data_IF_845427646403
#
_entry.id   IF_845427646403
#
_cell.length_a   1.000
_cell.length_b   1.000
_cell.length_c   1.000
_cell.angle_alpha   90.00
_cell.angle_beta   90.00
_cell.angle_gamma   90.00
#
_symmetry.space_group_name_H-M   'P 1'
#
loop_
_entity.id
_entity.type
_entity.pdbx_description
1 polymer ?
#
# COMPACT_ATOMS: atom_id res chain seq x y z
N UNK A 1 -14.58 6.76 -8.73
CA UNK A 1 -12.95 6.89 -8.92
C UNK A 1 -12.44 5.69 -9.77
N UNK A 2 -12.15 6.09 -11.17
CA UNK A 2 -11.76 4.86 -11.95
C UNK A 2 -9.84 5.14 -11.65
N UNK A 3 -9.15 4.55 -11.19
CA UNK A 3 -7.83 4.73 -11.03
C UNK A 3 -7.07 3.98 -12.26
N UNK A 4 -6.21 4.55 -13.02
CA UNK A 4 -4.99 3.41 -13.52
C UNK A 4 -3.54 3.81 -13.01
N UNK A 5 -3.09 2.70 -12.55
CA UNK A 5 -1.91 2.55 -12.05
C UNK A 5 -0.89 1.81 -13.05
N UNK A 6 0.36 2.67 -13.01
CA UNK A 6 1.45 2.30 -14.23
C UNK A 6 2.94 1.32 -13.02
N UNK A 7 3.05 0.07 -14.05
CA UNK A 7 4.33 -0.36 -13.42
C UNK A 7 5.23 -0.02 -14.65
N UNK A 8 6.60 0.60 -15.06
CA UNK A 8 7.24 1.00 -15.43
C UNK A 8 8.58 0.02 -15.49
N UNK A 9 9.37 -0.50 -15.98
CA UNK A 9 10.11 -1.58 -15.84
C UNK A 9 11.10 -1.91 -17.11
N UNK A 10 12.36 -1.52 -16.34
CA UNK A 10 13.76 -1.65 -17.36
C UNK A 10 13.87 -2.97 -17.77
N UNK A 11 14.04 -3.68 -18.65
CA UNK A 11 14.46 -5.61 -18.53
C UNK A 11 15.99 -4.91 -18.38
N UNK A 12 16.87 -4.82 -19.68
CA UNK A 12 17.98 -4.43 -19.25
C UNK A 12 19.21 -4.43 -18.58
N UNK A 13 18.95 -3.87 -17.39
CA UNK A 13 19.66 -3.39 -16.46
C UNK A 13 18.85 -3.88 -15.01
N UNK A 14 19.61 -4.62 -14.30
CA UNK A 14 19.43 -5.42 -12.66
C UNK A 14 17.57 -5.12 -12.62
N UNK A 15 16.65 -5.42 -13.62
CA UNK A 15 15.26 -4.89 -13.64
C UNK A 15 15.24 -3.51 -12.51
N UNK A 16 15.24 -2.26 -13.53
CA UNK A 16 15.05 -1.04 -12.76
C UNK A 16 13.44 -1.11 -12.82
N UNK A 17 13.02 -0.86 -11.57
CA UNK A 17 11.12 -0.26 -11.86
C UNK A 17 11.18 1.33 -11.53
N UNK A 18 10.50 1.96 -12.21
CA UNK A 18 10.22 3.63 -12.16
C UNK A 18 8.78 3.72 -11.03
N UNK A 19 9.87 4.32 -9.94
CA UNK A 19 8.51 5.03 -8.95
C UNK A 19 8.71 6.62 -9.15
N UNK A 20 7.27 7.34 -8.66
CA UNK A 20 6.73 8.58 -8.26
C UNK A 20 6.81 8.97 -6.93
N UNK A 21 8.06 9.67 -6.81
CA UNK A 21 7.58 10.20 -5.37
C UNK A 21 6.19 11.18 -5.29
N UNK A 22 5.26 10.85 -4.26
CA UNK A 22 3.95 11.57 -4.05
C UNK A 22 4.33 12.25 -2.91
N UNK A 23 3.81 13.67 -3.06
CA UNK A 23 4.21 14.78 -2.50
C UNK A 23 3.48 14.75 -0.85
N UNK A 24 4.61 14.91 -0.21
CA UNK A 24 4.74 14.33 1.09
C UNK A 24 4.72 12.81 1.94
N UNK A 25 4.12 12.25 0.27
CA UNK A 25 3.85 10.70 1.20
C UNK A 25 4.78 9.37 0.84
N UNK A 26 5.96 9.85 -0.27
CA UNK A 26 7.20 8.93 -0.44
C UNK A 26 6.78 8.51 -1.80
N UNK A 27 7.66 7.37 -2.76
CA UNK A 27 7.92 6.67 -3.59
C UNK A 27 6.38 6.03 -4.07
N UNK A 28 6.25 5.83 -4.75
CA UNK A 28 5.09 5.00 -5.40
C UNK A 28 5.07 4.32 -6.65
N UNK A 29 4.68 3.42 -7.21
CA UNK A 29 4.23 2.96 -8.66
C UNK A 29 3.48 4.84 -8.77
N UNK A 30 3.66 5.22 -10.46
CA UNK A 30 2.75 6.11 -11.10
C UNK A 30 1.64 5.84 -11.07
N UNK A 31 0.09 6.89 -11.25
CA UNK A 31 -1.26 6.52 -11.34
C UNK A 31 -1.53 7.61 -11.61
N UNK A 32 -3.00 7.70 -12.24
CA UNK A 32 -3.82 8.87 -12.31
C UNK A 32 -5.33 8.37 -12.42
N UNK A 33 -6.23 9.33 -12.32
CA UNK A 33 -7.71 9.01 -12.64
C UNK A 33 -7.89 9.18 -14.03
N UNK A 34 -8.95 7.81 -14.39
CA UNK A 34 -8.92 7.64 -16.11
C UNK A 34 -9.87 8.96 -16.19
N UNK A 35 -10.30 10.01 -17.66
CA UNK A 35 -11.06 10.51 -17.80
C UNK A 35 -11.68 10.10 -18.88
N UNK A 36 -12.48 11.28 -18.29
CA UNK A 36 -13.74 11.24 -19.09
C UNK A 36 -13.86 10.56 -20.97
N UNK A 37 -14.25 9.59 -21.21
CA UNK A 37 -13.91 8.96 -22.29
C UNK A 37 -12.62 8.24 -22.78
N UNK A 38 -11.98 8.07 -21.80
CA UNK A 38 -10.41 6.99 -21.91
C UNK A 38 -10.20 6.02 -21.41
N UNK A 39 -10.11 5.35 -21.94
CA UNK A 39 -9.81 3.86 -22.16
C UNK A 39 -8.45 3.37 -21.03
N UNK A 40 -8.62 3.02 -20.44
CA UNK A 40 -7.78 2.42 -19.16
C UNK A 40 -5.78 2.67 -19.90
N UNK A 41 -5.59 1.89 -21.36
CA UNK A 41 -4.74 1.64 -22.06
C UNK A 41 -4.00 3.66 -22.76
N UNK A 42 -5.35 3.88 -22.85
CA UNK A 42 -4.82 5.73 -23.59
C UNK A 42 -4.59 6.18 -21.99
N UNK A 43 -5.11 6.19 -20.64
CA UNK A 43 -4.73 6.66 -19.56
C UNK A 43 -3.15 5.77 -18.99
N UNK A 44 -2.76 5.07 -19.38
CA UNK A 44 -1.54 4.41 -18.95
C UNK A 44 -1.01 4.74 -19.93
N UNK A 45 -0.57 5.33 -21.27
CA UNK A 45 0.00 6.10 -22.24
C UNK A 45 -0.02 7.64 -21.78
N UNK A 46 -0.96 8.24 -21.39
CA UNK A 46 -1.03 9.60 -20.83
C UNK A 46 -0.10 9.39 -19.57
N UNK A 47 -0.13 8.41 -18.51
CA UNK A 47 0.67 9.02 -17.44
C UNK A 47 2.09 8.41 -17.84
N UNK A 48 2.32 7.76 -18.45
CA UNK A 48 4.22 7.03 -18.86
C UNK A 48 4.52 8.55 -20.11
N UNK A 49 3.80 9.01 -20.58
CA UNK A 49 4.25 9.79 -21.69
C UNK A 49 4.44 11.08 -20.71
N UNK A 50 4.04 11.37 -19.64
CA UNK A 50 4.27 12.37 -18.64
C UNK A 50 6.20 12.46 -18.58
N UNK A 51 6.25 10.54 -17.64
CA UNK A 51 7.18 10.46 -16.78
C UNK A 51 8.60 10.33 -17.75
N UNK A 52 8.20 10.09 -19.30
CA UNK A 52 9.43 9.15 -19.96
C UNK A 52 9.13 9.90 -21.60
N UNK A 53 9.95 10.32 -22.60
CA UNK A 53 9.79 10.90 -23.71
C UNK A 53 9.85 9.89 -24.85
N UNK A 54 10.07 8.88 -24.39
CA UNK A 54 10.06 7.53 -25.45
C UNK A 54 9.11 7.24 -25.42
N UNK A 55 8.48 6.35 -27.04
CA UNK A 55 7.69 5.30 -27.06
C UNK A 55 7.62 3.97 -26.11
N UNK A 56 6.52 3.39 -25.38
CA UNK A 56 6.54 2.23 -24.94
C UNK A 56 6.03 1.16 -25.35
N UNK A 57 6.43 -0.17 -25.43
CA UNK A 57 5.24 -0.93 -25.62
C UNK A 57 4.53 -1.50 -24.47
N UNK A 58 3.48 -1.50 -24.43
CA UNK A 58 2.41 -1.98 -24.02
C UNK A 58 2.67 -3.54 -24.11
N UNK A 59 2.96 -4.36 -23.17
CA UNK A 59 3.25 -5.45 -22.71
C UNK A 59 1.95 -6.45 -22.20
N UNK A 60 1.81 -6.16 -21.08
CA UNK A 60 0.39 -6.69 -20.74
C UNK A 60 -0.36 -5.41 -19.56
N UNK A 61 -1.78 -6.07 -19.03
CA UNK A 61 -2.34 -5.27 -17.73
C UNK A 61 -2.82 -6.35 -16.65
N UNK A 62 -2.48 -5.90 -15.78
CA UNK A 62 -1.94 -6.86 -14.44
C UNK A 62 -3.37 -6.27 -13.62
N UNK A 63 -3.96 -7.29 -13.55
CA UNK A 63 -5.17 -7.06 -12.30
C UNK A 63 -4.59 -7.25 -11.15
N UNK A 64 -3.97 -6.20 -10.58
CA UNK A 64 -4.11 -6.41 -8.83
C UNK A 64 -5.69 -5.84 -8.40
N UNK A 65 -6.12 -6.63 -7.82
CA UNK A 65 -7.05 -6.18 -7.42
C UNK A 65 -6.92 -5.64 -5.73
N UNK A 66 -7.69 -4.38 -5.11
CA UNK A 66 -8.13 -3.75 -4.17
C UNK A 66 -9.35 -4.11 -3.94
N UNK A 67 -9.93 -5.09 -3.51
CA UNK A 67 -11.03 -5.64 -3.03
C UNK A 67 -12.33 -4.77 -2.91
N UNK A 68 -13.28 -5.07 -2.94
CA UNK A 68 -14.55 -4.69 -3.16
C UNK A 68 -15.25 -4.50 -1.50
N UNK A 69 -13.89 -4.88 -0.62
CA UNK A 69 -14.14 -4.35 0.91
C UNK A 69 -15.50 -3.55 1.36
N UNK A 70 -15.34 -3.12 1.03
CA UNK A 70 -17.15 -2.11 1.26
C UNK A 70 -17.64 -1.57 -0.36
N UNK A 71 -19.12 -2.24 -0.32
CA UNK A 71 -20.27 -1.82 -1.15
C UNK A 71 -20.07 -0.42 -1.69
N UNK A 72 -19.73 0.51 -0.77
CA UNK A 72 -19.35 1.79 -1.20
C UNK A 72 -18.28 2.56 -1.71
N UNK A 73 -17.49 1.79 -1.47
CA UNK A 73 -15.96 2.27 -2.18
C UNK A 73 -15.78 1.90 -3.52
N UNK A 74 -15.38 1.98 -4.78
CA UNK A 74 -15.08 1.89 -6.08
C UNK A 74 -14.14 0.85 -6.12
N UNK A 75 -14.34 -0.54 -6.73
CA UNK A 75 -13.07 -1.42 -7.09
C UNK A 75 -12.15 -0.16 -7.84
N UNK A 76 -11.06 -0.14 -7.30
CA UNK A 76 -10.19 0.43 -8.01
C UNK A 76 -9.30 0.04 -8.48
N UNK A 77 -8.78 -0.74 -9.49
CA UNK A 77 -8.03 -1.77 -9.93
C UNK A 77 -7.70 -1.43 -11.58
N UNK A 78 -6.47 -1.30 -11.52
CA UNK A 78 -5.51 -2.00 -13.06
C UNK A 78 -4.48 -1.29 -13.15
N UNK A 79 -3.60 -1.84 -13.33
CA UNK A 79 -2.05 -1.82 -13.67
C UNK A 79 -1.80 -2.44 -14.41
N UNK A 80 -0.65 -1.60 -15.35
CA UNK A 80 -0.03 -1.81 -16.70
C UNK A 80 1.51 -2.12 -16.59
N UNK A 81 1.62 -3.50 -16.97
CA UNK A 81 2.92 -3.74 -17.26
C UNK A 81 3.98 -3.52 -18.42
N UNK A 82 4.67 -2.09 -18.56
CA UNK A 82 4.75 -1.56 -19.54
C UNK A 82 6.84 -1.87 -19.51
N UNK A 83 7.09 -2.47 -20.58
CA UNK A 83 8.83 -2.72 -20.45
C UNK A 83 8.83 -2.46 -21.74
N UNK A 84 10.34 -1.47 -21.85
CA UNK A 84 11.01 -0.63 -22.77
C UNK A 84 11.70 -1.91 -23.72
N UNK A 85 11.39 -1.50 -24.98
CA UNK A 85 12.68 -2.22 -26.21
C UNK A 85 13.69 -0.96 -25.91
N UNK A 86 15.11 -1.29 -25.87
CA UNK A 86 16.13 -0.66 -26.42
C UNK A 86 16.74 0.77 -25.22
N UNK A 87 16.95 0.07 -23.88
CA UNK A 87 18.20 0.94 -23.05
C UNK A 87 17.59 2.27 -22.38
N UNK A 88 17.18 2.06 -21.62
CA UNK A 88 16.74 4.05 -20.74
C UNK A 88 18.53 4.39 -20.23
N UNK A 89 19.04 3.12 -20.05
CA UNK A 89 20.18 2.95 -19.39
C UNK A 89 21.63 3.93 -19.61
N UNK A 90 21.19 4.25 -20.62
CA UNK A 90 22.30 5.87 -20.89
C UNK A 90 21.74 7.18 -20.70
N UNK A 91 21.10 7.28 -20.07
CA UNK A 91 20.83 8.52 -19.30
C UNK A 91 20.58 8.70 -18.14
N UNK A 92 21.99 8.06 -17.45
CA UNK A 92 22.23 8.09 -15.87
C UNK A 92 22.15 10.00 -16.00
N UNK A 93 21.39 10.90 -15.78
CA UNK A 93 21.12 11.55 -15.54
C UNK A 93 20.45 12.81 -15.58
N UNK A 94 19.01 12.28 -15.89
CA UNK A 94 17.63 12.77 -16.38
C UNK A 94 16.93 12.60 -15.15
N UNK A 95 17.17 13.24 -14.22
CA UNK A 95 16.12 13.28 -12.55
C UNK A 95 14.82 13.90 -13.28
N UNK A 96 13.80 12.59 -13.80
CA UNK A 96 12.80 13.09 -14.24
C UNK A 96 11.73 13.75 -12.35
N UNK A 97 11.21 15.10 -13.15
CA UNK A 97 10.79 15.98 -12.21
C UNK A 97 9.77 14.67 -11.28
N UNK A 98 10.59 14.38 -9.91
CA UNK A 98 9.33 13.27 -8.67
C UNK A 98 9.41 12.57 -9.10
N UNK A 99 10.35 11.56 -10.14
CA UNK A 99 10.71 10.32 -10.76
C UNK A 99 12.05 9.40 -10.68
N UNK A 100 11.81 8.09 -10.40
CA UNK A 100 13.17 7.71 -10.53
C UNK A 100 13.47 6.10 -10.37
N UNK A 101 14.39 5.63 -11.25
CA UNK A 101 14.49 4.40 -11.72
C UNK A 101 15.20 3.66 -10.35
N UNK A 102 14.78 2.25 -9.84
CA UNK A 102 15.39 2.04 -8.61
C UNK A 102 15.44 0.56 -8.77
N UNK A 103 16.65 0.11 -8.51
CA UNK A 103 16.83 -1.41 -8.40
C UNK A 103 16.60 -1.99 -7.18
N UNK A 104 17.05 -3.43 -6.96
CA UNK A 104 16.15 -4.00 -5.57
C UNK A 104 17.04 -3.28 -4.38
N UNK A 105 18.45 -3.26 -4.75
CA UNK A 105 19.35 -2.54 -3.39
C UNK A 105 18.94 -1.16 -3.20
N UNK A 106 18.75 -0.05 -3.79
CA UNK A 106 18.23 1.24 -3.97
C UNK A 106 16.76 0.98 -2.90
N UNK A 107 16.01 -0.50 -3.22
CA UNK A 107 14.54 -0.13 -2.85
C UNK A 107 14.82 -0.44 -1.31
N UNK A 108 16.08 -1.34 -1.07
CA UNK A 108 15.86 -1.96 0.48
C UNK A 108 16.33 -0.87 1.00
N UNK A 109 17.45 0.32 0.61
CA UNK A 109 17.85 1.22 1.51
C UNK A 109 16.46 2.32 1.54
N UNK A 110 15.72 2.95 0.84
CA UNK A 110 14.65 3.53 0.91
C UNK A 110 13.58 3.14 1.75
N UNK A 111 13.84 1.62 1.85
CA UNK A 111 12.53 1.30 2.98
C UNK A 111 12.89 1.11 4.40
N UNK A 112 14.15 1.46 4.32
CA UNK A 112 15.05 1.29 5.98
C UNK A 112 14.53 3.13 5.99
N UNK A 113 14.67 3.75 5.25
CA UNK A 113 14.37 4.88 5.16
C UNK A 113 13.25 5.47 5.52
N UNK A 114 12.13 4.49 5.76
CA UNK A 114 10.52 4.72 5.02
C UNK A 114 10.63 6.31 4.18
N UNK A 115 10.84 5.50 3.31
CA UNK A 115 10.87 6.67 1.92
C UNK A 115 10.13 6.57 1.38
N UNK A 116 9.15 5.10 0.88
CA UNK A 116 8.13 4.34 0.23
C UNK A 116 6.83 5.14 0.47
N UNK A 117 5.70 5.32 -0.03
CA UNK A 117 4.42 5.25 0.38
C UNK A 117 3.96 4.07 1.09
N UNK A 118 4.47 2.69 0.13
CA UNK A 118 4.34 1.36 0.90
C UNK A 118 5.05 0.45 0.08
N UNK A 119 4.93 -1.05 0.20
CA UNK A 119 5.86 -1.91 -0.09
C UNK A 119 5.34 -2.65 -1.77
N UNK A 120 4.58 -2.48 -2.13
CA UNK A 120 4.19 -2.89 -3.63
C UNK A 120 5.44 -2.71 -4.30
N UNK A 121 5.80 -1.60 -4.56
CA UNK A 121 7.20 -1.55 -5.44
C UNK A 121 8.16 -2.68 -5.59
N UNK A 122 8.40 -2.67 -4.21
CA UNK A 122 9.63 -3.93 -3.38
C UNK A 122 9.01 -5.49 -3.79
N UNK A 123 7.73 -5.59 -3.17
CA UNK A 123 7.78 -7.19 -3.56
C UNK A 123 7.47 -7.38 -4.97
N UNK A 124 7.30 -6.35 -5.66
CA UNK A 124 6.72 -6.80 -7.26
C UNK A 124 8.02 -6.63 -7.52
N UNK A 125 9.28 -5.92 -7.51
CA UNK A 125 10.30 -6.12 -8.01
C UNK A 125 11.03 -7.81 -7.15
N UNK A 126 11.18 -8.21 -6.03
CA UNK A 126 11.22 -9.12 -5.32
C UNK A 126 10.50 -10.42 -6.43
N UNK A 127 9.40 -10.64 -6.36
CA UNK A 127 8.76 -11.19 -7.12
C UNK A 127 9.04 -11.68 -9.01
N UNK A 128 9.70 -10.64 -9.34
CA UNK A 128 10.15 -10.54 -11.07
C UNK A 128 11.41 -10.81 -10.93
N UNK A 129 12.45 -10.57 -9.77
CA UNK A 129 13.50 -11.06 -9.87
C UNK A 129 13.58 -12.69 -9.28
N UNK A 130 13.05 -13.15 -8.32
CA UNK A 130 12.91 -14.45 -8.09
C UNK A 130 12.54 -15.29 -9.35
N UNK A 131 11.64 -14.76 -9.76
CA UNK A 131 11.00 -15.59 -10.91
C UNK A 131 11.73 -15.75 -12.39
N UNK A 132 12.09 -14.76 -12.66
CA UNK A 132 13.04 -14.30 -13.41
C UNK A 132 14.39 -15.52 -13.32
N UNK A 133 14.80 -15.98 -12.21
CA UNK A 133 15.77 -16.88 -12.30
C UNK A 133 14.94 -18.16 -12.59
N UNK A 134 14.03 -18.70 -12.71
CA UNK A 134 13.46 -19.80 -12.55
C UNK A 134 13.08 -20.40 -14.13
N UNK A 135 11.99 -18.85 -14.84
CA UNK A 135 11.57 -19.16 -16.17
C UNK A 135 11.65 -18.03 -17.39
N UNK A 136 12.59 -16.79 -16.67
CA UNK A 136 12.36 -15.77 -17.45
C UNK A 136 11.48 -14.83 -17.66
N UNK A 137 11.98 -13.80 -18.81
CA UNK A 137 10.90 -12.69 -18.45
C UNK A 137 9.40 -12.93 -19.04
N UNK A 138 8.99 -13.95 -20.26
CA UNK A 138 7.72 -14.06 -20.52
C UNK A 138 6.79 -14.73 -20.14
N UNK A 139 7.44 -15.87 -19.20
CA UNK A 139 6.40 -16.57 -18.15
C UNK A 139 5.86 -15.82 -17.53
N UNK A 140 6.23 -14.73 -16.85
CA UNK A 140 5.60 -13.95 -15.39
C UNK A 140 4.85 -12.87 -16.27
N UNK A 141 4.97 -12.91 -17.49
CA UNK A 141 3.52 -11.91 -18.12
C UNK A 141 2.54 -12.52 -18.09
N UNK A 142 2.38 -13.67 -18.50
CA UNK A 142 1.54 -14.58 -18.90
C UNK A 142 0.27 -15.08 -18.22
N UNK A 143 -0.21 -14.73 -16.73
CA UNK A 143 -0.88 -14.33 -16.01
C UNK A 143 -0.98 -14.87 -14.35
N UNK A 144 0.23 -14.48 -13.47
CA UNK A 144 0.33 -14.76 -12.50
C UNK A 144 -0.30 -13.47 -11.66
N UNK A 145 -1.32 -13.57 -10.76
CA UNK A 145 -1.67 -12.37 -10.07
C UNK A 145 -0.41 -12.43 -8.97
N UNK A 146 0.18 -11.12 -9.08
CA UNK A 146 1.63 -11.18 -8.57
C UNK A 146 1.25 -10.56 -6.78
N UNK A 147 0.00 -9.75 -6.48
CA UNK A 147 -0.35 -9.64 -5.27
C UNK A 147 -1.64 -10.22 -4.68
N UNK A 148 -1.86 -11.19 -3.68
CA UNK A 148 -3.04 -11.81 -3.33
C UNK A 148 -3.28 -10.54 -2.25
N UNK A 149 -4.52 -10.59 -1.84
CA UNK A 149 -5.23 -9.50 -1.31
C UNK A 149 -5.40 -9.51 -0.15
N UNK A 150 -4.95 -8.63 0.70
CA UNK A 150 -5.25 -8.42 2.05
C UNK A 150 -7.05 -8.37 2.54
N UNK A 151 -7.72 -9.46 2.53
CA UNK A 151 -9.12 -9.62 2.37
C UNK A 151 -9.19 -8.85 3.84
N UNK A 152 -9.82 -7.67 3.93
CA UNK A 152 -10.44 -7.34 5.48
C UNK A 152 -10.89 -8.01 5.84
N UNK A 153 -9.95 -8.10 7.07
CA UNK A 153 -10.82 -9.02 8.25
C UNK A 153 -11.58 -8.26 9.28
N UNK A 154 -12.63 -8.27 9.55
CA UNK A 154 -13.00 -7.28 10.17
C UNK A 154 -12.43 -8.44 11.79
N UNK A 155 -12.74 -7.97 12.75
CA UNK A 155 -12.26 -8.75 14.17
C UNK A 155 -13.87 -8.89 14.41
N UNK A 156 -14.55 -9.96 14.34
CA UNK A 156 -15.85 -10.45 15.19
C UNK A 156 -15.96 -9.94 16.86
N UNK A 157 -16.73 -8.98 16.97
CA UNK A 157 -16.73 -8.82 18.19
C UNK A 157 -17.56 -9.24 19.29
N UNK A 158 -18.40 -10.33 18.95
CA UNK A 158 -19.25 -11.01 19.67
C UNK A 158 -18.86 -11.40 20.74
N UNK A 159 -19.45 -11.56 21.71
CA UNK A 159 -19.44 -11.85 23.15
C UNK A 159 -19.26 -13.41 23.00
N UNK A 160 -18.73 -14.30 23.96
CA UNK A 160 -18.23 -15.52 24.10
C UNK A 160 -19.38 -16.04 23.80
N UNK A 161 -20.23 -17.45 23.29
CA UNK A 161 -21.81 -17.96 23.34
C UNK A 161 -21.34 -18.56 25.01
N UNK A 162 -22.17 -18.29 25.82
CA UNK A 162 -21.79 -18.72 27.04
C UNK A 162 -21.37 -20.53 27.20
N UNK A 163 -22.37 -20.88 25.71
CA UNK A 163 -22.45 -22.21 25.75
C UNK A 163 -21.27 -22.91 24.84
N UNK A 164 -20.30 -21.80 24.16
CA UNK A 164 -18.99 -22.50 23.40
C UNK A 164 -17.74 -21.54 24.02
N UNK A 165 -16.98 -22.60 25.06
CA UNK A 165 -16.04 -22.35 25.55
C UNK A 165 -14.65 -21.82 24.68
N UNK A 166 -15.11 -21.27 23.21
CA UNK A 166 -14.12 -20.41 22.48
C UNK A 166 -13.57 -19.56 23.25
N UNK A 167 -12.06 -19.25 23.90
CA UNK A 167 -11.16 -17.75 24.56
C UNK A 167 -11.39 -17.46 23.23
N UNK A 168 -11.86 -16.64 23.26
CA UNK A 168 -11.83 -15.00 22.35
C UNK A 168 -10.77 -14.65 22.21
N UNK A 169 -9.79 -14.58 21.35
CA UNK A 169 -8.36 -14.05 20.35
C UNK A 169 -8.03 -12.56 21.46
N UNK A 170 -6.84 -11.94 21.82
CA UNK A 170 -6.67 -11.17 22.32
C UNK A 170 -6.97 -9.55 21.37
N UNK A 171 -6.90 -10.07 20.36
CA UNK A 171 -7.19 -9.02 19.46
C UNK A 171 -8.92 -8.31 19.52
N UNK A 172 -9.74 -9.91 19.76
CA UNK A 172 -11.68 -10.21 19.88
C UNK A 172 -11.47 -8.80 21.21
N UNK A 173 -11.26 -9.44 22.38
CA UNK A 173 -11.19 -9.09 23.45
C UNK A 173 -10.41 -7.39 23.66
N UNK A 174 -9.54 -6.84 22.96
CA UNK A 174 -9.28 -5.74 22.91
C UNK A 174 -10.46 -4.88 22.13
N UNK A 175 -10.78 -5.30 21.09
CA UNK A 175 -11.72 -4.75 20.46
C UNK A 175 -13.35 -4.52 20.96
N UNK A 176 -13.57 -5.39 21.83
CA UNK A 176 -15.01 -5.59 23.08
C UNK A 176 -14.89 -4.98 23.75
N UNK A 177 -13.57 -4.65 24.52
CA UNK A 177 -12.83 -3.45 25.13
C UNK A 177 -13.04 -1.87 24.86
N UNK A 178 -12.74 -1.85 23.90
CA UNK A 178 -12.53 -0.42 23.03
C UNK A 178 -14.34 -0.46 22.53
N UNK A 179 -15.40 -1.18 22.57
CA UNK A 179 -16.26 -1.00 22.03
C UNK A 179 -16.12 -1.08 20.58
N UNK A 180 -15.70 -1.67 19.85
CA UNK A 180 -15.00 -1.19 18.44
C UNK A 180 -16.25 -2.26 17.24
N UNK A 181 -17.47 -1.73 17.12
CA UNK A 181 -18.44 -2.50 16.37
C UNK A 181 -18.13 -2.50 14.96
N UNK A 182 -18.51 -3.42 14.35
CA UNK A 182 -18.61 -3.24 12.55
C UNK A 182 -18.69 -2.09 12.03
N UNK A 183 -19.79 -1.06 12.36
CA UNK A 183 -19.89 -0.06 11.28
C UNK A 183 -18.75 1.06 12.08
N UNK A 184 -18.62 1.25 13.34
CA UNK A 184 -17.09 1.78 13.38
C UNK A 184 -15.98 1.33 12.94
N UNK A 185 -15.32 -0.22 12.31
CA UNK A 185 -14.57 -0.38 12.07
C UNK A 185 -14.52 0.08 10.68
N UNK A 186 -15.56 -0.11 9.95
CA UNK A 186 -16.28 0.43 8.56
C UNK A 186 -15.73 1.67 8.46
N UNK A 187 -15.99 2.83 9.48
CA UNK A 187 -15.32 4.33 9.33
C UNK A 187 -13.99 4.57 9.24
N UNK A 188 -13.42 3.56 10.48
CA UNK A 188 -12.08 3.61 10.54
C UNK A 188 -11.59 3.34 9.44
N UNK A 189 -11.90 2.11 8.75
CA UNK A 189 -11.62 2.16 7.08
C UNK A 189 -11.80 2.78 6.23
N UNK A 190 -12.87 3.22 5.71
CA UNK A 190 -12.89 4.80 4.92
C UNK A 190 -11.74 5.56 5.69
N UNK A 191 -11.35 5.99 7.07
CA UNK A 191 -10.46 6.75 7.28
C UNK A 191 -9.30 6.47 6.76
N UNK A 192 -8.73 5.38 7.16
CA UNK A 192 -6.74 4.33 6.95
C UNK A 192 -7.27 4.72 5.79
N UNK A 193 -8.20 4.10 4.53
CA UNK A 193 -7.86 4.24 3.10
C UNK A 193 -8.03 5.74 2.23
N UNK A 194 -8.07 6.60 3.22
CA UNK A 194 -8.16 8.25 2.72
C UNK A 194 -6.43 8.52 2.63
N UNK A 195 -5.56 7.80 3.57
CA UNK A 195 -4.46 8.33 3.89
C UNK A 195 -3.48 7.39 3.20
N UNK A 196 -4.08 6.39 2.87
CA UNK A 196 -3.06 4.98 2.30
C UNK A 196 -3.07 5.23 0.89
N UNK A 197 -4.23 5.86 0.04
CA UNK A 197 -4.68 5.65 -1.20
C UNK A 197 -3.92 6.16 -2.12
N UNK A 198 -2.73 5.52 -3.14
CA UNK A 198 -3.13 4.22 -3.66
C UNK A 198 -2.63 3.04 -3.08
N UNK A 199 -2.52 3.24 -2.00
CA UNK A 199 -1.74 1.95 -1.14
C UNK A 199 -2.68 1.11 -0.49
N UNK A 200 -2.39 0.15 0.33
CA UNK A 200 -2.87 -0.83 1.34
C UNK A 200 -2.85 -0.54 2.25
N UNK A 201 -1.66 -0.05 2.68
CA UNK A 201 -0.40 0.13 3.89
C UNK A 201 -0.39 1.76 4.04
N UNK A 202 -0.19 1.95 5.25
CA UNK A 202 0.14 2.92 6.08
C UNK A 202 0.81 3.60 6.17
N UNK A 203 2.26 4.03 5.54
CA UNK A 203 3.40 4.68 5.82
C UNK A 203 3.03 5.33 6.85
N UNK A 204 4.94 5.48 7.54
CA UNK A 204 4.47 6.62 8.81
C UNK A 204 4.35 8.02 8.44
N UNK A 205 4.51 8.44 7.21
CA UNK A 205 4.14 9.79 7.01
C UNK A 205 2.78 10.10 6.52
N UNK A 206 1.91 8.88 6.19
CA UNK A 206 0.53 9.01 6.39
C UNK A 206 -0.31 9.10 7.36
N UNK A 207 0.45 7.67 8.33
CA UNK A 207 0.21 8.25 9.83
C UNK A 207 0.52 8.86 11.07
N UNK A 208 1.34 10.18 10.40
CA UNK A 208 1.41 11.12 11.14
C UNK A 208 0.18 12.18 10.26
N UNK A 209 -0.11 12.33 9.13
CA UNK A 209 -1.14 12.86 8.80
C UNK A 209 -2.49 12.37 9.84
N UNK A 210 -2.55 11.08 9.60
CA UNK A 210 -3.98 10.52 10.24
C UNK A 210 -4.21 10.85 11.83
N UNK A 211 -2.58 10.62 12.58
CA UNK A 211 -2.80 10.85 13.66
C UNK A 211 -3.03 12.81 14.13
N UNK A 212 -2.94 13.52 12.94
CA UNK A 212 -2.85 15.08 13.39
C UNK A 212 -3.75 15.52 14.28
N UNK A 213 -5.06 15.13 14.06
CA UNK A 213 -6.57 15.68 14.27
C UNK A 213 -6.76 14.66 15.50
N UNK A 214 -6.22 13.64 15.89
CA UNK A 214 -6.42 12.94 16.70
C UNK A 214 -5.65 12.75 17.75
N UNK A 215 -4.52 13.18 18.57
CA UNK A 215 -3.66 13.39 19.08
C UNK A 215 -3.42 14.86 19.74
N UNK A 216 -2.76 15.24 20.64
CA UNK A 216 -2.59 16.43 21.98
C UNK A 216 -1.51 16.85 21.13
N UNK A 217 -1.44 18.36 21.53
CA UNK A 217 0.16 18.73 21.02
C UNK A 217 1.61 18.02 21.69
N UNK A 218 0.83 17.63 22.76
CA UNK A 218 1.85 16.91 23.90
C UNK A 218 2.55 15.84 23.12
N UNK A 219 0.97 15.09 22.99
CA UNK A 219 1.26 13.95 22.18
C UNK A 219 2.01 13.40 20.87
N UNK A 220 1.63 14.29 20.03
CA UNK A 220 2.67 14.48 18.69
C UNK A 220 3.72 14.54 18.74
N UNK A 221 4.12 14.67 20.04
CA UNK A 221 6.08 14.55 20.13
C UNK A 221 6.10 13.05 20.72
N UNK A 222 5.30 12.04 20.59
CA UNK A 222 5.25 11.00 20.60
C UNK A 222 4.80 9.97 19.14
N UNK A 223 4.52 10.52 18.22
CA UNK A 223 3.88 9.89 17.36
C UNK A 223 4.73 9.01 16.64
N UNK A 224 6.22 9.00 16.57
CA UNK A 224 7.25 7.60 16.62
C UNK A 224 6.90 6.78 17.12
N UNK A 225 6.54 7.26 18.83
CA UNK A 225 6.72 5.57 19.62
C UNK A 225 5.02 5.08 19.41
N UNK A 226 4.02 5.57 18.95
CA UNK A 226 2.33 5.51 18.59
C UNK A 226 2.81 4.82 17.28
N UNK A 227 3.74 4.92 16.49
CA UNK A 227 3.82 3.88 15.29
C UNK A 227 4.41 3.14 15.33
N UNK A 228 5.23 2.81 16.36
CA UNK A 228 6.47 1.73 16.66
C UNK A 228 5.37 0.77 17.47
N UNK A 229 4.49 1.36 17.74
CA UNK A 229 3.09 0.62 19.17
C UNK A 229 2.21 0.20 17.98
N UNK A 230 2.02 0.58 17.36
CA UNK A 230 1.02 -0.04 16.61
C UNK A 230 1.85 -1.42 15.12
N UNK A 231 3.12 -0.76 14.70
CA UNK A 231 3.40 -1.73 13.88
C UNK A 231 4.54 -2.44 15.14
N UNK A 232 3.65 -3.50 15.85
CA UNK A 232 4.38 -4.27 17.10
C UNK A 232 4.89 -5.59 16.19
N UNK A 233 4.85 -5.97 14.61
CA UNK A 233 5.58 -6.71 14.25
C UNK A 233 6.74 -6.32 13.53
N UNK A 234 7.30 -4.97 13.34
CA UNK A 234 8.28 -4.31 13.20
C UNK A 234 8.68 -4.06 11.58
N UNK A 235 7.38 -4.41 10.81
CA UNK A 235 7.38 -3.78 9.50
C UNK A 235 7.79 -3.15 8.53
N UNK A 236 8.00 -1.49 9.42
CA UNK A 236 7.86 -0.39 9.29
C UNK A 236 6.66 0.54 8.40
N UNK A 237 5.83 -0.13 8.05
CA UNK A 237 4.16 0.02 7.77
C UNK A 237 3.02 -0.92 8.75
N UNK A 238 2.10 0.03 8.42
CA UNK A 238 0.83 -0.14 9.35
C UNK A 238 -0.31 -1.03 7.87
N UNK A 239 -0.55 -2.31 8.70
CA UNK A 239 -1.84 -2.73 7.86
C UNK A 239 -3.50 -2.02 8.26
N UNK A 240 -3.98 -2.06 7.78
CA UNK A 240 -5.79 -1.72 8.53
C UNK A 240 -6.03 -2.27 9.69
N UNK A 241 -5.32 -3.75 10.14
CA UNK A 241 -5.45 -4.28 11.11
C UNK A 241 -4.61 -3.55 12.49
N UNK A 242 -3.41 -3.31 11.87
CA UNK A 242 -2.30 -2.90 13.29
C UNK A 242 -2.92 -1.17 13.32
N UNK A 243 -3.46 -0.88 12.62
CA UNK A 243 -3.80 0.58 12.47
C UNK A 243 -5.27 0.40 13.34
N UNK A 244 -6.26 -0.44 13.24
CA UNK A 244 -7.31 -0.58 14.00
C UNK A 244 -6.97 -0.84 14.61
N UNK A 245 -6.37 -1.99 15.52
CA UNK A 245 -5.87 -2.69 16.55
C UNK A 245 -5.23 -1.27 17.91
N UNK A 246 -4.41 -0.64 17.17
CA UNK A 246 -3.66 0.41 17.88
C UNK A 246 -4.61 1.27 17.95
N UNK A 247 -5.98 1.85 17.52
CA UNK A 247 -6.54 2.99 18.05
C UNK A 247 -7.51 2.50 18.58
N UNK A 248 -7.88 1.19 18.81
CA UNK A 248 -8.82 0.65 20.16
C UNK A 248 -7.47 0.35 21.12
N UNK A 249 -6.66 0.41 21.13
CA UNK A 249 -5.72 0.40 22.62
C UNK A 249 -5.24 1.38 22.89
N UNK A 250 -5.73 2.85 22.21
CA UNK A 250 -5.66 4.33 22.27
C UNK A 250 -6.88 5.10 22.90
N UNK A 251 -7.89 4.27 22.64
CA UNK A 251 -9.62 4.63 22.92
C UNK A 251 -9.64 4.54 24.23
N UNK A 252 -9.96 5.56 25.39
CA UNK A 252 -9.76 5.53 26.60
C UNK A 252 -11.08 4.75 27.23
N UNK A 253 -12.05 4.33 27.00
CA UNK A 253 -12.77 3.58 27.36
C UNK A 253 -12.66 1.77 27.29
N UNK A 254 -11.36 1.57 26.53
CA UNK A 254 -10.09 0.15 26.80
C UNK A 254 -9.85 0.25 28.14
N UNK A 255 -10.30 -1.16 28.61
CA UNK A 255 -10.00 -1.49 29.99
C UNK A 255 -8.79 -2.34 29.78
N UNK A 256 -7.68 -1.42 30.30
CA UNK A 256 -6.70 -2.14 30.28
C UNK A 256 -6.17 -2.43 31.53
N UNK A 257 -6.23 -4.12 31.66
CA UNK A 257 -6.40 -4.59 33.00
C UNK A 257 -5.38 -4.56 34.26
N UNK A 258 -5.21 -3.56 34.43
CA UNK A 258 -4.46 -2.81 35.69
C UNK A 258 -5.41 -2.93 36.37
N UNK A 259 -5.86 -3.53 38.25
CA UNK A 259 -6.56 -2.98 38.77
C UNK A 259 -6.63 -1.88 39.38
N UNK A 260 -6.69 -0.84 39.23
CA UNK A 260 -6.37 0.01 40.54
C UNK A 260 -7.47 -0.14 41.61
#
# INVERSE_FOLDING_TARGET
MKLVVCIIIDKEVDALLLVEQSLGRGYWFPFDEIKQGETRALAAKRITSKLCPYDFELVNVLKIRCSDLLPCLPSTQTYYLITKGRSVARANGTNLVNSIWMNFERMKTAIKNREFLGLEPYYLLKNILERQQVNGWDDFISGGQIFEESILQFIDCKQPDPNNQLIASPQEQLMGSAKFNTKLQERIFKEFYSFTFPSEYMSFQAFVEAMDNKLSTTEKTKIQAYFRAFDAQQKSYLTYSDYLLGLAAMDPSTSHGGKT
#
